data_IF_837805997894
#
_entry.id   IF_837805997894
#
_cell.length_a   1.000
_cell.length_b   1.000
_cell.length_c   1.000
_cell.angle_alpha   90.00
_cell.angle_beta   90.00
_cell.angle_gamma   90.00
#
_symmetry.space_group_name_H-M   'P 1'
#
loop_
_entity.id
_entity.type
_entity.pdbx_description
1 polymer ?
#
# COMPACT_ATOMS: atom_id res chain seq x y z
N UNK A 1 -16.94 2.77 14.29
CA UNK A 1 -16.65 1.97 13.23
C UNK A 1 -17.17 2.95 11.93
N UNK A 2 -19.05 3.38 11.95
CA UNK A 2 -19.81 4.20 11.22
C UNK A 2 -18.61 5.65 10.72
N UNK A 3 -17.84 6.15 11.65
CA UNK A 3 -17.38 7.57 10.89
C UNK A 3 -15.96 7.13 10.66
N UNK A 4 -15.04 5.75 11.33
CA UNK A 4 -14.23 5.51 10.42
C UNK A 4 -13.97 4.79 8.84
N UNK A 5 -14.97 3.83 8.72
CA UNK A 5 -15.84 3.62 7.24
C UNK A 5 -15.79 5.01 6.46
N UNK A 6 -16.30 6.29 7.43
CA UNK A 6 -16.67 7.19 6.08
C UNK A 6 -15.20 7.71 5.83
N UNK A 7 -14.34 8.08 6.87
CA UNK A 7 -12.91 8.58 6.54
C UNK A 7 -12.12 7.41 5.54
N UNK A 8 -12.35 6.30 5.73
CA UNK A 8 -11.81 5.34 4.56
C UNK A 8 -11.97 5.72 3.40
N UNK A 9 -13.70 5.87 2.79
CA UNK A 9 -13.85 6.43 1.86
C UNK A 9 -13.82 7.59 0.98
N UNK A 10 -13.52 8.84 2.05
CA UNK A 10 -13.05 9.56 1.80
C UNK A 10 -11.54 9.45 1.00
N UNK A 11 -10.55 8.87 2.28
CA UNK A 11 -9.27 8.72 1.94
C UNK A 11 -9.34 7.98 0.47
N UNK A 12 -9.91 6.99 -0.03
CA UNK A 12 -10.21 6.18 -0.98
C UNK A 12 -10.79 6.82 -2.25
N UNK A 13 -12.05 7.86 -2.24
CA UNK A 13 -12.37 8.39 -3.37
C UNK A 13 -10.89 9.84 -3.57
N UNK A 14 -10.59 9.99 -2.96
CA UNK A 14 -9.35 11.05 -2.96
C UNK A 14 -8.13 10.77 -4.35
N UNK A 15 -7.48 9.38 -3.22
CA UNK A 15 -6.63 8.87 -4.18
C UNK A 15 -6.91 8.13 -5.33
N UNK A 16 -8.28 7.90 -5.50
CA UNK A 16 -8.90 7.13 -7.15
C UNK A 16 -9.19 8.17 -7.66
N UNK A 17 -9.67 9.64 -7.47
CA UNK A 17 -10.13 10.63 -7.69
C UNK A 17 -8.79 11.58 -8.39
N UNK A 18 -7.63 11.63 -7.90
CA UNK A 18 -6.12 11.94 -7.97
C UNK A 18 -5.71 10.83 -9.20
N UNK A 19 -5.70 9.61 -9.16
CA UNK A 19 -5.27 9.17 -10.41
C UNK A 19 -5.99 9.10 -11.37
N UNK A 20 -7.35 8.82 -11.37
CA UNK A 20 -8.26 9.70 -12.42
C UNK A 20 -7.54 10.41 -13.08
N UNK A 21 -7.77 12.00 -12.78
CA UNK A 21 -7.94 13.13 -13.19
C UNK A 21 -5.97 13.17 -13.66
N UNK A 22 -5.06 12.73 -13.04
CA UNK A 22 -4.36 12.46 -13.69
C UNK A 22 -3.83 11.80 -15.26
N UNK A 23 -4.66 10.63 -15.20
CA UNK A 23 -4.78 9.91 -16.22
C UNK A 23 -5.60 10.55 -17.68
N UNK A 24 -6.56 11.39 -16.91
CA UNK A 24 -7.28 12.37 -18.27
C UNK A 24 -6.37 13.00 -18.82
N UNK A 25 -4.81 13.69 -17.62
CA UNK A 25 -4.28 14.78 -18.53
C UNK A 25 -3.04 14.26 -19.27
N UNK A 26 -2.81 12.80 -18.69
CA UNK A 26 -1.43 12.23 -19.45
C UNK A 26 -1.07 11.45 -19.75
N UNK A 27 -2.65 10.49 -20.15
CA UNK A 27 -2.84 9.71 -21.21
C UNK A 27 -2.43 9.98 -22.55
N UNK A 28 -1.84 9.09 -23.31
CA UNK A 28 -1.00 8.87 -24.28
C UNK A 28 -1.19 7.63 -25.18
N UNK A 29 -1.12 7.97 -26.86
CA UNK A 29 -1.14 6.75 -27.47
C UNK A 29 -0.43 5.50 -27.52
N UNK A 30 0.80 6.10 -27.08
CA UNK A 30 2.44 5.62 -26.96
C UNK A 30 2.40 4.98 -25.67
N UNK A 31 3.09 3.84 -25.15
CA UNK A 31 3.58 3.41 -23.65
C UNK A 31 4.45 4.47 -23.70
N UNK A 32 4.32 5.67 -22.96
CA UNK A 32 5.56 6.17 -22.60
C UNK A 32 5.64 6.33 -20.80
N UNK A 33 6.75 5.61 -20.86
CA UNK A 33 7.45 5.93 -18.54
C UNK A 33 7.87 7.04 -19.15
N UNK A 34 7.45 8.13 -18.25
CA UNK A 34 7.31 9.62 -18.12
C UNK A 34 7.41 9.53 -16.59
N UNK A 35 8.04 11.16 -15.93
CA UNK A 35 8.44 11.19 -14.32
C UNK A 35 7.01 11.26 -14.15
N UNK A 36 6.20 11.07 -13.86
CA UNK A 36 4.76 10.85 -13.42
C UNK A 36 4.38 8.84 -13.01
N UNK A 37 5.11 8.06 -14.19
CA UNK A 37 4.71 6.83 -13.51
C UNK A 37 5.35 6.24 -12.21
N UNK A 38 6.41 7.21 -11.41
CA UNK A 38 6.15 6.77 -10.50
C UNK A 38 5.52 7.32 -9.23
N UNK A 39 4.78 8.18 -9.67
CA UNK A 39 3.76 8.76 -8.59
C UNK A 39 2.33 7.95 -8.98
N UNK A 40 1.77 7.65 -10.02
CA UNK A 40 0.44 6.49 -10.50
C UNK A 40 1.15 5.26 -9.29
N UNK A 41 2.22 4.61 -9.75
CA UNK A 41 2.36 3.58 -9.18
C UNK A 41 2.79 3.39 -7.20
N UNK A 42 3.02 4.53 -7.01
CA UNK A 42 2.51 5.07 -5.71
C UNK A 42 1.46 4.95 -5.17
N UNK A 43 0.71 5.79 -5.95
CA UNK A 43 -0.84 5.98 -5.42
C UNK A 43 -1.69 4.83 -5.62
N UNK A 44 -1.38 4.10 -6.81
CA UNK A 44 -1.85 3.08 -6.40
C UNK A 44 -1.62 1.96 -4.69
N UNK A 45 -0.37 1.74 -4.61
CA UNK A 45 -0.02 1.46 -3.36
C UNK A 45 -1.10 1.79 -2.40
N UNK A 46 -1.40 3.24 -2.37
CA UNK A 46 -2.19 4.08 -0.89
C UNK A 46 -3.56 3.44 -1.01
N UNK A 47 -3.83 3.30 -2.07
CA UNK A 47 -5.84 2.77 -3.00
C UNK A 47 -5.48 1.33 -2.68
N UNK A 48 -4.39 0.70 -2.48
CA UNK A 48 -3.94 -0.57 -2.08
C UNK A 48 -3.89 -0.41 -0.41
N UNK A 49 -3.58 0.43 0.48
CA UNK A 49 -3.79 0.67 1.86
C UNK A 49 -4.79 0.68 2.26
N UNK A 50 -5.75 1.49 1.50
CA UNK A 50 -7.10 1.97 2.22
C UNK A 50 -8.07 0.63 2.31
N UNK A 51 -7.70 0.49 1.47
CA UNK A 51 -8.71 -1.16 1.20
C UNK A 51 -8.05 -2.36 2.04
N UNK A 52 -6.54 -2.29 2.25
CA UNK A 52 -6.18 -3.22 3.51
C UNK A 52 -6.96 -2.80 5.29
N UNK A 53 -6.74 -1.27 4.89
CA UNK A 53 -7.38 -0.67 6.25
C UNK A 53 -9.10 -0.74 6.33
N UNK A 54 -10.00 -0.62 5.67
CA UNK A 54 -10.68 -1.30 5.40
C UNK A 54 -11.47 -2.71 5.64
N UNK A 55 -10.57 -3.78 5.27
CA UNK A 55 -10.20 -4.84 5.19
C UNK A 55 -10.22 -5.29 6.64
N UNK A 56 -9.46 -4.79 7.79
CA UNK A 56 -8.76 -4.40 8.91
C UNK A 56 -10.49 -4.29 9.53
N UNK A 57 -11.06 -3.40 9.40
CA UNK A 57 -12.72 -3.13 10.32
C UNK A 57 -13.62 -4.11 9.95
N UNK A 58 -13.29 -5.47 8.96
CA UNK A 58 -14.32 -6.16 8.54
C UNK A 58 -14.00 -7.57 8.83
N UNK A 59 -12.43 -7.77 9.61
CA UNK A 59 -11.84 -9.15 9.58
C UNK A 59 -12.83 -10.21 9.93
N UNK A 60 -14.18 -10.44 10.41
CA UNK A 60 -14.92 -11.64 10.68
C UNK A 60 -15.43 -12.20 9.35
N UNK A 61 -15.67 -10.95 8.25
CA UNK A 61 -16.23 -11.72 7.04
C UNK A 61 -15.03 -12.09 5.94
N UNK A 62 -13.87 -11.85 6.16
CA UNK A 62 -12.92 -12.16 5.36
C UNK A 62 -12.34 -12.99 4.69
N UNK A 63 -11.94 -13.60 3.82
CA UNK A 63 -11.41 -15.06 3.00
C UNK A 63 -9.56 -15.13 4.07
N UNK A 64 -9.86 -16.29 4.00
CA UNK A 64 -8.26 -16.58 4.65
C UNK A 64 -7.04 -15.71 3.95
N UNK A 65 -7.14 -15.46 2.94
CA UNK A 65 -6.04 -14.87 1.82
C UNK A 65 -6.08 -12.73 2.35
N UNK A 66 -7.51 -12.84 2.28
CA UNK A 66 -7.11 -10.79 2.52
C UNK A 66 -7.10 -10.92 4.28
N UNK A 67 -7.24 -11.84 4.94
CA UNK A 67 -6.69 -11.77 6.40
C UNK A 67 -5.38 -11.30 6.42
N UNK A 68 -4.56 -11.72 5.15
CA UNK A 68 -2.79 -11.65 5.48
C UNK A 68 -2.22 -10.50 5.47
N UNK A 69 -3.37 -9.45 4.71
CA UNK A 69 -3.01 -8.19 4.12
C UNK A 69 -3.97 -7.05 4.99
N UNK A 70 -5.09 -7.50 5.56
CA UNK A 70 -5.96 -6.66 6.00
C UNK A 70 -5.16 -5.85 7.37
N UNK A 71 -5.28 -4.42 7.74
CA UNK A 71 -4.61 -3.37 8.68
C UNK A 71 -5.96 -3.28 9.61
N UNK A 72 -5.67 -3.88 10.54
CA UNK A 72 -6.37 -3.35 12.17
C UNK A 72 -5.52 -2.00 12.44
N UNK A 73 -4.45 -2.01 12.57
CA UNK A 73 -3.73 -1.21 13.51
C UNK A 73 -3.21 -0.28 12.46
N UNK A 74 -4.26 1.21 12.15
CA UNK A 74 -3.89 2.03 11.37
C UNK A 74 -2.46 2.89 11.20
N UNK A 75 -1.39 3.38 10.01
CA UNK A 75 -0.32 3.45 10.23
C UNK A 75 -0.84 5.02 10.17
N UNK A 76 0.32 5.50 11.18
CA UNK A 76 0.87 7.13 11.17
C UNK A 76 1.35 7.57 9.98
N UNK A 77 1.10 9.08 9.61
CA UNK A 77 2.13 9.75 8.83
C UNK A 77 2.98 9.18 8.46
N UNK A 78 3.85 9.14 9.45
CA UNK A 78 5.25 9.02 9.17
C UNK A 78 5.45 7.49 8.30
N UNK A 79 4.53 6.44 9.13
CA UNK A 79 4.86 4.58 8.44
C UNK A 79 4.27 4.93 7.26
N UNK A 80 3.10 5.75 6.58
CA UNK A 80 2.78 6.30 5.40
C UNK A 80 3.99 6.32 4.02
N UNK A 81 4.61 7.63 4.85
CA UNK A 81 5.38 7.54 4.53
C UNK A 81 7.31 6.98 3.51
N UNK A 82 7.66 6.29 5.12
CA UNK A 82 7.89 5.14 4.67
C UNK A 82 7.87 4.08 4.26
N UNK A 83 6.50 3.63 4.10
CA UNK A 83 6.28 2.53 3.35
C UNK A 83 5.88 2.95 1.62
N UNK A 84 5.60 4.49 1.29
CA UNK A 84 5.24 5.02 -0.18
C UNK A 84 6.80 5.22 -0.72
N UNK A 85 7.44 5.51 -0.32
CA UNK A 85 8.85 5.96 -0.21
C UNK A 85 9.68 5.25 -0.03
N UNK A 86 9.42 4.21 0.04
CA UNK A 86 10.47 2.92 0.44
C UNK A 86 11.26 2.06 -0.84
N UNK A 87 12.35 2.54 -0.72
CA UNK A 87 13.74 2.82 -2.09
C UNK A 87 13.39 1.37 -3.27
N UNK A 88 13.11 0.50 -2.10
CA UNK A 88 13.01 -1.35 -3.34
C UNK A 88 11.06 -1.10 -4.10
N UNK A 89 10.34 0.09 -4.38
CA UNK A 89 9.22 0.06 -4.62
C UNK A 89 9.06 1.46 -4.99
N UNK A 90 9.79 2.39 -4.80
CA UNK A 90 9.33 3.79 -5.18
C UNK A 90 9.40 4.15 -6.58
N UNK A 91 10.00 3.37 -7.40
CA UNK A 91 9.86 3.78 -8.83
C UNK A 91 9.25 3.19 -10.14
N UNK A 92 9.14 2.25 -10.14
CA UNK A 92 8.56 0.81 -10.65
C UNK A 92 8.52 -0.08 -9.97
N UNK A 93 8.89 -0.30 -8.82
CA UNK A 93 8.65 -1.66 -8.18
C UNK A 93 7.65 -2.74 -7.59
N UNK A 94 7.41 -3.75 -7.41
CA UNK A 94 6.03 -4.56 -7.06
C UNK A 94 5.30 -3.96 -5.97
N UNK A 95 4.18 -4.26 -6.18
CA UNK A 95 3.27 -3.78 -5.46
C UNK A 95 3.47 -4.38 -4.03
N UNK A 96 3.18 -4.08 -2.88
CA UNK A 96 2.99 -4.81 -1.82
C UNK A 96 2.70 -3.93 -0.39
N UNK A 97 1.93 -4.93 -0.33
CA UNK A 97 1.10 -3.93 1.15
C UNK A 97 1.96 -3.99 2.45
N UNK A 98 0.94 -2.99 3.33
CA UNK A 98 1.70 -2.67 4.26
C UNK A 98 2.03 -3.69 5.39
N UNK A 99 1.37 -4.78 5.89
CA UNK A 99 1.57 -6.20 6.54
C UNK A 99 2.56 -6.42 5.83
N UNK A 100 2.94 -6.75 4.85
CA UNK A 100 4.62 -6.94 4.16
C UNK A 100 5.41 -5.93 4.14
N UNK A 101 5.44 -5.24 4.69
CA UNK A 101 6.36 -3.96 4.63
C UNK A 101 6.92 -3.94 6.22
N UNK A 102 6.09 -4.05 7.48
CA UNK A 102 5.70 -3.92 8.87
C UNK A 102 6.76 -5.59 8.82
N UNK A 103 6.79 -6.76 8.18
CA UNK A 103 6.88 -7.81 8.35
C UNK A 103 8.55 -7.87 8.31
N UNK A 104 8.85 -6.88 7.50
CA UNK A 104 10.29 -6.58 6.83
C UNK A 104 11.19 -5.62 7.52
N UNK A 105 10.29 -4.64 7.90
CA UNK A 105 10.64 -3.80 9.54
C UNK A 105 10.79 -4.15 10.44
N UNK A 106 10.25 -4.63 11.19
CA UNK A 106 10.15 -5.94 12.59
C UNK A 106 11.58 -6.85 12.74
N UNK A 107 11.89 -7.32 10.64
CA UNK A 107 12.87 -8.46 11.18
C UNK A 107 11.99 -9.54 11.19
N UNK A 108 10.96 -9.49 11.39
CA UNK A 108 10.33 -11.13 11.07
C UNK A 108 11.12 -12.36 9.86
N UNK A 109 11.60 -12.06 9.22
CA UNK A 109 12.25 -12.80 8.37
C UNK A 109 13.87 -13.12 8.73
N UNK A 110 14.50 -12.35 9.82
CA UNK A 110 15.50 -12.58 10.31
C UNK A 110 15.73 -14.10 10.96
N UNK A 111 16.74 -14.52 11.20
CA UNK A 111 16.85 -15.38 11.91
C UNK A 111 17.40 -14.88 13.63
N UNK A 112 17.40 -16.11 14.86
CA UNK A 112 17.99 -15.78 16.06
C UNK A 112 18.70 -14.49 16.26
N UNK A 113 19.50 -14.63 15.38
CA UNK A 113 20.88 -13.49 15.12
C UNK A 113 21.04 -12.47 14.83
N UNK A 114 19.20 -11.91 13.78
CA UNK A 114 18.89 -11.18 13.22
C UNK A 114 19.86 -10.85 12.05
N UNK A 115 20.49 -12.31 11.67
CA UNK A 115 20.76 -12.40 10.13
C UNK A 115 19.86 -12.63 9.09
N UNK A 116 20.06 -12.88 7.83
CA UNK A 116 19.27 -13.40 6.70
C UNK A 116 20.11 -14.65 7.02
N UNK A 117 18.15 -15.27 6.72
CA UNK A 117 18.22 -17.06 6.71
C UNK A 117 19.11 -17.48 5.89
N UNK A 118 20.20 -18.44 5.72
CA UNK A 118 20.41 -18.82 4.79
C UNK A 118 20.12 -19.85 4.21
N UNK A 119 19.35 -19.20 2.96
CA UNK A 119 18.33 -19.96 2.23
C UNK A 119 16.79 -20.28 2.57
N UNK A 120 16.16 -19.05 1.89
CA UNK A 120 14.64 -19.45 0.88
C UNK A 120 14.64 -20.03 0.21
#
# INVERSE_FOLDING_TARGET
>A
MKDRVEKIVAAHTVFLGYLLVAYWFEESESYDINWTTPFCVLVLRFIGLVMDVYDGEHMATLKPDQKKTAIQDVPGLLEIAAFGLFYTGTFAGPQFTLSRFRSVVRGDWLDEKRQPRESA
#
